data_IF_894753505462
#
_entry.id   IF_894753505462
#
_cell.length_a   1.000
_cell.length_b   1.000
_cell.length_c   1.000
_cell.angle_alpha   90.00
_cell.angle_beta   90.00
_cell.angle_gamma   90.00
#
_symmetry.space_group_name_H-M   'P 1'
#
loop_
_entity.id
_entity.type
_entity.pdbx_description
1 polymer ?
#
# COMPACT_ATOMS: atom_id res chain seq x y z
N UNK A 1 -39.40 39.66 -24.46
CA UNK A 1 -39.04 38.25 -25.08
C UNK A 1 -37.85 37.81 -25.29
N UNK A 2 -37.46 38.01 -26.27
CA UNK A 2 -35.89 38.35 -26.70
C UNK A 2 -34.51 38.09 -25.02
N UNK A 3 -34.81 39.30 -24.93
CA UNK A 3 -33.86 39.35 -23.28
C UNK A 3 -34.40 38.22 -22.44
N UNK A 4 -34.94 37.72 -22.15
CA UNK A 4 -35.43 36.82 -21.02
C UNK A 4 -34.61 35.19 -21.64
N UNK A 5 -35.14 35.04 -23.01
CA UNK A 5 -34.36 33.95 -23.79
C UNK A 5 -32.80 34.11 -23.66
N UNK A 6 -32.64 35.58 -24.02
CA UNK A 6 -30.91 35.56 -24.01
C UNK A 6 -30.05 35.39 -22.62
N UNK A 7 -31.24 35.40 -21.65
CA UNK A 7 -30.44 35.57 -19.84
C UNK A 7 -30.88 34.48 -19.19
N UNK A 8 -31.88 33.57 -20.38
CA UNK A 8 -31.93 31.85 -19.72
C UNK A 8 -30.94 31.46 -20.52
N UNK A 9 -30.34 32.08 -21.98
CA UNK A 9 -29.20 31.28 -22.33
C UNK A 9 -28.13 30.85 -21.47
N UNK A 10 -27.70 32.16 -21.19
CA UNK A 10 -26.47 32.61 -20.25
C UNK A 10 -26.14 31.95 -19.27
N UNK A 11 -27.78 31.64 -18.16
CA UNK A 11 -27.67 30.84 -17.20
C UNK A 11 -27.60 29.78 -17.80
N UNK A 12 -27.74 29.04 -18.23
CA UNK A 12 -27.56 27.25 -18.79
C UNK A 12 -26.08 27.17 -18.95
N UNK A 13 -25.42 27.96 -19.64
CA UNK A 13 -23.91 28.10 -20.03
C UNK A 13 -23.32 28.04 -19.12
N UNK A 14 -23.84 28.82 -18.10
CA UNK A 14 -22.77 29.13 -16.76
C UNK A 14 -23.06 27.76 -16.38
N UNK A 15 -24.21 27.17 -16.09
CA UNK A 15 -24.52 25.73 -15.14
C UNK A 15 -23.92 24.76 -15.85
N UNK A 16 -23.81 24.72 -17.15
CA UNK A 16 -22.67 23.76 -17.93
C UNK A 16 -21.39 23.94 -17.50
N UNK A 17 -21.12 25.13 -17.72
CA UNK A 17 -19.57 24.82 -17.05
C UNK A 17 -19.26 24.81 -15.85
N UNK A 18 -20.11 25.22 -14.83
CA UNK A 18 -19.88 25.09 -13.59
C UNK A 18 -20.05 23.24 -13.35
N UNK A 19 -20.86 22.64 -13.84
CA UNK A 19 -21.31 20.62 -13.94
C UNK A 19 -19.60 20.71 -14.41
N UNK A 20 -19.31 21.21 -15.80
CA UNK A 20 -18.14 20.54 -16.35
C UNK A 20 -16.72 20.54 -14.79
N UNK A 21 -16.70 21.81 -14.60
CA UNK A 21 -15.92 22.14 -13.17
C UNK A 21 -16.05 21.18 -12.17
N UNK A 22 -16.64 20.73 -11.78
CA UNK A 22 -17.23 19.62 -10.65
C UNK A 22 -16.84 18.63 -11.16
N UNK A 23 -17.21 17.67 -11.92
CA UNK A 23 -16.71 16.74 -12.76
C UNK A 23 -15.39 16.35 -12.61
N UNK A 24 -14.79 17.55 -13.21
CA UNK A 24 -13.22 18.00 -13.63
C UNK A 24 -12.59 17.66 -11.97
N UNK A 25 -13.45 18.21 -10.93
CA UNK A 25 -12.39 18.17 -9.65
C UNK A 25 -12.92 16.78 -8.82
N UNK A 26 -13.85 16.28 -9.26
CA UNK A 26 -14.05 15.26 -8.80
C UNK A 26 -13.26 14.13 -9.16
N UNK A 27 -12.79 14.34 -10.50
CA UNK A 27 -11.80 13.32 -11.00
C UNK A 27 -10.59 13.37 -10.88
N UNK A 28 -9.98 14.41 -10.50
CA UNK A 28 -8.80 14.66 -9.86
C UNK A 28 -9.09 14.72 -8.20
N UNK A 29 -10.03 14.59 -7.48
CA UNK A 29 -9.97 13.98 -6.17
C UNK A 29 -10.07 12.53 -5.85
N UNK A 30 -10.65 12.08 -7.08
CA UNK A 30 -10.30 10.13 -7.16
C UNK A 30 -8.96 10.28 -7.29
N UNK A 31 -8.63 11.14 -8.73
CA UNK A 31 -6.75 10.32 -9.21
C UNK A 31 -5.67 10.72 -7.97
N UNK A 32 -6.33 12.19 -6.91
CA UNK A 32 -5.72 12.10 -5.53
C UNK A 32 -5.44 10.74 -4.64
N UNK A 33 -7.00 10.59 -4.43
CA UNK A 33 -6.61 9.39 -3.26
C UNK A 33 -6.32 8.25 -3.70
N UNK A 34 -6.49 7.64 -5.09
CA UNK A 34 -5.57 6.88 -5.33
C UNK A 34 -4.20 6.92 -5.10
N UNK A 35 -3.34 7.90 -5.89
CA UNK A 35 -2.41 8.43 -5.48
C UNK A 35 -1.84 8.49 -4.25
N UNK A 36 -2.14 8.78 -3.27
CA UNK A 36 -2.19 8.67 -1.55
C UNK A 36 -2.52 7.39 -1.05
N UNK A 37 -3.10 6.34 -1.33
CA UNK A 37 -3.22 5.39 -1.11
C UNK A 37 -1.91 4.65 -1.46
N UNK A 38 -1.64 4.52 -2.31
CA UNK A 38 -0.15 3.89 -3.75
C UNK A 38 0.62 4.28 -2.86
N UNK A 39 0.99 5.66 -2.28
CA UNK A 39 2.10 5.99 -1.35
C UNK A 39 2.16 5.06 -0.20
N UNK A 40 0.63 5.15 0.45
CA UNK A 40 0.52 4.31 1.30
C UNK A 40 1.08 2.74 1.28
N UNK A 41 0.46 2.09 0.36
CA UNK A 41 0.73 0.83 0.22
C UNK A 41 2.45 0.58 -0.02
N UNK A 42 3.05 1.65 -0.46
CA UNK A 42 4.77 1.67 -0.86
C UNK A 42 5.37 1.71 0.56
N UNK A 43 4.95 2.68 1.28
CA UNK A 43 5.23 2.92 2.78
C UNK A 43 4.88 0.92 3.64
N UNK A 44 4.23 0.76 3.28
CA UNK A 44 3.74 -0.52 3.92
C UNK A 44 4.58 -1.19 4.00
N UNK A 45 5.12 -2.06 2.61
CA UNK A 45 5.77 -2.66 1.80
C UNK A 45 7.02 -2.58 2.05
N UNK A 46 7.79 -1.12 2.17
CA UNK A 46 9.05 -1.43 2.85
C UNK A 46 9.23 -1.43 4.04
N UNK A 47 8.29 -0.77 4.93
CA UNK A 47 8.17 -1.43 6.54
C UNK A 47 8.31 -2.79 6.45
N UNK A 48 7.19 -3.84 5.50
CA UNK A 48 7.05 -5.08 5.88
C UNK A 48 8.05 -5.53 5.34
N UNK A 49 8.73 -5.69 4.46
CA UNK A 49 10.28 -6.35 4.18
C UNK A 49 11.17 -5.86 5.31
N UNK A 50 11.73 -4.97 6.02
CA UNK A 50 12.52 -4.33 6.79
C UNK A 50 12.03 -5.39 8.16
N UNK A 51 11.02 -5.73 8.36
CA UNK A 51 10.52 -6.52 9.68
C UNK A 51 11.08 -7.91 8.82
N UNK A 52 10.70 -8.62 7.76
CA UNK A 52 11.08 -9.62 7.19
C UNK A 52 12.59 -9.59 6.95
N UNK A 53 13.61 -9.19 6.73
CA UNK A 53 14.71 -9.11 6.75
C UNK A 53 15.18 -9.14 8.22
N UNK A 54 14.77 -8.27 9.25
CA UNK A 54 14.95 -8.36 10.58
C UNK A 54 14.78 -9.70 11.59
N UNK A 55 13.26 -10.40 11.16
CA UNK A 55 12.89 -11.19 11.60
C UNK A 55 14.33 -12.44 11.10
N UNK A 56 14.62 -12.94 10.16
CA UNK A 56 15.23 -13.89 9.20
C UNK A 56 16.78 -13.49 9.83
N UNK A 57 17.39 -12.21 10.15
CA UNK A 57 18.67 -12.04 11.06
C UNK A 57 18.64 -12.78 12.20
N UNK A 58 17.57 -12.14 12.97
CA UNK A 58 17.34 -12.41 14.61
C UNK A 58 17.12 -14.46 14.46
N UNK A 59 16.79 -14.88 13.65
CA UNK A 59 16.40 -16.16 13.43
C UNK A 59 17.98 -16.86 13.13
N UNK A 60 18.71 -16.22 12.15
CA UNK A 60 20.20 -17.17 12.24
C UNK A 60 20.82 -16.67 13.14
N UNK A 61 20.71 -15.30 13.57
CA UNK A 61 21.70 -15.42 15.42
C UNK A 61 21.10 -16.61 15.69
N UNK A 62 20.28 -16.81 16.61
CA UNK A 62 19.56 -18.10 17.49
C UNK A 62 20.02 -19.23 17.03
N UNK A 63 20.50 -19.58 15.53
CA UNK A 63 20.40 -20.43 14.99
C UNK A 63 22.19 -21.07 15.66
N UNK A 64 22.66 -19.64 14.89
CA UNK A 64 24.13 -19.56 14.95
C UNK A 64 24.71 -19.74 17.13
N UNK A 65 24.04 -19.08 17.85
CA UNK A 65 23.88 -19.18 19.05
C UNK A 65 23.95 -20.30 19.51
N UNK A 66 22.83 -21.43 18.61
CA UNK A 66 22.54 -22.62 19.31
C UNK A 66 23.70 -23.68 19.04
N UNK A 67 24.25 -23.06 18.23
CA UNK A 67 25.22 -24.34 17.43
C UNK A 67 26.67 -24.68 19.02
N UNK A 68 26.80 -23.42 19.65
CA UNK A 68 27.57 -23.41 20.32
C UNK A 68 27.24 -23.75 22.15
N UNK A 69 25.58 -24.02 22.62
CA UNK A 69 25.12 -24.90 23.32
C UNK A 69 24.60 -26.32 22.92
N UNK A 70 24.05 -26.83 24.53
CA UNK A 70 24.29 -28.50 24.82
C UNK A 70 22.68 -27.95 25.25
N UNK A 71 22.02 -29.43 24.98
CA UNK A 71 20.38 -29.93 26.32
C UNK A 71 19.90 -28.58 25.81
N UNK A 72 18.97 -28.61 26.94
CA UNK A 72 17.83 -27.89 26.89
C UNK A 72 18.36 -26.08 26.80
N UNK A 73 19.02 -25.87 26.42
CA UNK A 73 19.39 -24.40 26.29
C UNK A 73 19.78 -24.29 24.29
N UNK A 74 20.07 -25.07 23.87
CA UNK A 74 20.18 -25.78 22.36
C UNK A 74 18.81 -25.27 21.73
N UNK A 75 18.19 -26.51 22.39
CA UNK A 75 16.58 -26.91 21.97
C UNK A 75 15.70 -25.76 22.04
N UNK A 76 15.73 -24.64 23.26
CA UNK A 76 15.27 -23.21 23.59
C UNK A 76 15.39 -22.10 22.39
N UNK A 77 17.10 -22.25 22.14
CA UNK A 77 17.26 -21.47 21.08
C UNK A 77 16.59 -21.64 19.32
N UNK A 78 17.00 -23.09 19.21
CA UNK A 78 16.33 -23.92 18.14
C UNK A 78 14.79 -23.25 17.78
N UNK A 79 14.05 -23.56 18.61
CA UNK A 79 12.65 -23.50 18.89
C UNK A 79 12.47 -21.73 17.97
N UNK A 80 12.94 -21.21 19.19
CA UNK A 80 12.90 -19.77 18.90
C UNK A 80 13.23 -18.98 17.46
N UNK A 81 14.11 -20.01 16.85
CA UNK A 81 14.72 -19.79 15.90
C UNK A 81 13.99 -19.73 14.08
N UNK A 82 13.03 -21.13 14.85
CA UNK A 82 12.06 -21.69 13.62
C UNK A 82 10.58 -20.74 14.36
N UNK A 83 9.98 -20.25 15.20
CA UNK A 83 8.83 -19.22 15.29
C UNK A 83 9.28 -18.08 14.53
N UNK A 84 10.81 -17.79 14.51
CA UNK A 84 11.17 -16.10 13.77
C UNK A 84 11.03 -16.43 12.25
N UNK A 85 11.17 -18.05 12.17
CA UNK A 85 11.76 -18.27 10.61
C UNK A 85 10.05 -18.28 9.83
N UNK A 86 8.81 -18.62 11.23
CA UNK A 86 7.69 -18.89 10.70
C UNK A 86 7.38 -17.32 10.25
N UNK A 87 7.80 -16.40 11.29
CA UNK A 87 6.52 -15.27 11.61
C UNK A 87 7.60 -14.68 9.99
N UNK A 88 8.77 -14.28 9.67
CA UNK A 88 9.55 -13.71 8.44
C UNK A 88 9.07 -14.69 7.31
N UNK A 89 9.08 -15.90 7.36
CA UNK A 89 7.76 -16.51 6.27
C UNK A 89 6.76 -15.65 5.45
N UNK A 90 5.65 -15.63 6.91
CA UNK A 90 4.48 -14.68 6.97
C UNK A 90 4.39 -13.19 6.69
N UNK A 91 5.50 -12.77 6.82
CA UNK A 91 5.46 -11.34 6.52
C UNK A 91 6.11 -11.09 5.11
N UNK A 92 6.81 -11.93 4.30
CA UNK A 92 7.24 -12.18 3.18
C UNK A 92 6.12 -12.78 2.27
N UNK A 93 5.15 -12.98 2.60
CA UNK A 93 4.07 -13.46 1.80
C UNK A 93 3.06 -12.55 1.88
N UNK A 94 3.18 -11.37 2.79
CA UNK A 94 2.35 -10.24 2.92
C UNK A 94 2.86 -8.99 2.00
N UNK A 95 4.15 -9.19 1.99
CA UNK A 95 5.09 -8.29 1.13
C UNK A 95 4.55 -8.54 -0.08
N UNK A 96 4.57 -9.74 -0.45
CA UNK A 96 4.33 -9.68 -2.14
C UNK A 96 3.12 -9.82 -2.45
N UNK A 97 2.13 -10.17 -1.50
CA UNK A 97 0.79 -9.65 -1.95
C UNK A 97 0.23 -8.06 -2.08
N UNK A 98 0.92 -7.15 -1.36
CA UNK A 98 0.89 -5.83 -1.06
C UNK A 98 1.73 -5.22 -2.11
N UNK A 99 3.10 -6.00 -3.00
CA UNK A 99 3.84 -5.70 -4.52
C UNK A 99 2.61 -6.21 -5.44
N UNK A 100 1.83 -6.92 -5.24
CA UNK A 100 0.83 -7.07 -6.54
C UNK A 100 -0.66 -6.35 -6.15
N UNK A 101 -1.12 -5.88 -5.22
CA UNK A 101 -1.31 -4.84 -5.11
C UNK A 101 -1.25 -3.60 -5.67
N UNK A 102 0.12 -3.23 -5.07
CA UNK A 102 0.65 -2.03 -5.83
C UNK A 102 0.48 -1.86 -6.94
N UNK A 103 1.08 -3.00 -8.30
CA UNK A 103 1.24 -3.19 -9.61
C UNK A 103 -0.52 -2.47 -10.00
N UNK A 104 -1.27 -3.55 -9.51
CA UNK A 104 -2.92 -3.31 -9.69
C UNK A 104 -3.17 -2.02 -9.71
N UNK A 105 -3.15 -1.54 -8.47
CA UNK A 105 -3.27 0.26 -8.65
C UNK A 105 -2.32 1.22 -9.58
N UNK A 106 -1.05 0.72 -9.45
CA UNK A 106 -0.58 1.70 -10.31
C UNK A 106 -1.06 1.60 -11.97
N UNK A 107 -1.72 0.48 -12.44
CA UNK A 107 -2.40 0.29 -13.57
C UNK A 107 -3.59 0.87 -13.88
N UNK A 108 -4.34 0.77 -12.54
CA UNK A 108 -5.35 1.41 -12.27
C UNK A 108 -5.41 3.28 -12.59
N UNK A 109 -4.76 3.63 -11.89
CA UNK A 109 -4.07 5.02 -11.74
C UNK A 109 -3.73 5.63 -13.16
N UNK A 110 -2.77 4.63 -14.01
CA UNK A 110 -3.01 5.24 -15.57
C UNK A 110 -3.82 5.39 -16.32
N UNK A 111 -5.00 4.31 -15.97
CA UNK A 111 -6.17 4.22 -16.63
C UNK A 111 -6.89 5.48 -16.50
N UNK A 112 -7.12 6.13 -15.74
CA UNK A 112 -7.67 6.92 -15.16
C UNK A 112 -7.12 8.15 -15.15
#
# INVERSE_FOLDING_TARGET
LLSSVASARTRYRLYLETERKKESLAQGQKRKAAEDYLEELKKRRNTMHTVAESLSRDADKFAEEAKGKAGSKMAQLITKSNALRRASKEKSAEFKNIEEEILAKGEELRLM
#
